data_IF_746079669444
#
_entry.id   IF_746079669444
#
_cell.length_a   1.000
_cell.length_b   1.000
_cell.length_c   1.000
_cell.angle_alpha   90.00
_cell.angle_beta   90.00
_cell.angle_gamma   90.00
#
_symmetry.space_group_name_H-M   'P 1'
#
loop_
_entity.id
_entity.type
_entity.pdbx_description
1 polymer ?
#
# COMPACT_ATOMS: atom_id res chain seq x y z
N UNK A 1 48.14 69.81 -27.38
CA UNK A 1 47.62 68.86 -28.33
C UNK A 1 48.20 67.59 -28.04
N UNK A 2 47.44 66.76 -27.57
CA UNK A 2 45.53 66.29 -27.34
C UNK A 2 45.70 65.15 -27.47
N UNK A 3 45.06 64.99 -25.85
CA UNK A 3 45.23 63.52 -25.33
C UNK A 3 43.67 62.94 -26.05
N UNK A 4 43.47 61.91 -26.57
CA UNK A 4 42.14 60.81 -26.82
C UNK A 4 42.59 59.11 -26.70
N UNK A 5 42.17 58.88 -25.71
CA UNK A 5 42.20 57.37 -25.55
C UNK A 5 41.98 57.69 -23.44
N UNK A 6 40.40 57.54 -23.64
CA UNK A 6 39.42 56.74 -22.97
C UNK A 6 37.95 57.32 -22.94
N UNK A 7 37.29 55.99 -23.28
CA UNK A 7 35.50 56.26 -22.42
C UNK A 7 35.08 55.09 -23.13
N UNK A 8 33.87 54.57 -22.48
CA UNK A 8 33.31 53.66 -22.93
C UNK A 8 33.28 52.19 -23.14
N UNK A 9 33.72 51.50 -21.96
CA UNK A 9 33.07 50.08 -21.69
C UNK A 9 31.94 49.83 -20.08
N UNK A 10 31.32 50.79 -20.42
CA UNK A 10 29.77 50.51 -19.27
C UNK A 10 28.98 50.00 -19.75
N UNK A 11 28.68 48.93 -20.60
CA UNK A 11 27.73 47.84 -20.72
C UNK A 11 27.54 47.27 -19.32
N UNK A 12 26.32 48.11 -18.89
CA UNK A 12 25.39 47.61 -17.42
C UNK A 12 25.45 46.48 -17.24
N UNK A 13 25.89 46.02 -16.13
CA UNK A 13 25.20 44.58 -15.42
C UNK A 13 24.30 44.30 -14.73
N UNK A 14 23.08 44.58 -15.48
CA UNK A 14 21.48 44.26 -15.11
C UNK A 14 21.77 43.02 -14.68
N UNK A 15 21.44 43.02 -13.46
CA UNK A 15 21.06 41.71 -12.80
C UNK A 15 19.90 41.56 -13.14
N UNK A 16 19.44 40.34 -13.68
CA UNK A 16 18.21 39.50 -14.13
C UNK A 16 16.86 39.73 -12.79
N UNK A 17 15.74 40.46 -13.33
CA UNK A 17 14.87 40.66 -12.58
C UNK A 17 14.74 38.94 -11.26
N UNK A 18 14.86 39.47 -9.99
CA UNK A 18 14.49 38.50 -8.99
C UNK A 18 13.02 37.78 -9.18
N UNK A 19 13.40 36.80 -10.15
CA UNK A 19 11.98 35.38 -9.81
C UNK A 19 10.87 35.58 -9.12
N UNK A 20 9.84 35.57 -9.78
CA UNK A 20 8.58 35.83 -8.42
C UNK A 20 9.07 34.73 -7.64
N UNK A 21 8.38 34.69 -6.35
CA UNK A 21 8.07 33.92 -5.49
C UNK A 21 7.55 32.88 -6.11
N UNK A 22 7.97 31.31 -5.60
CA UNK A 22 7.64 30.06 -6.07
C UNK A 22 6.12 29.65 -5.85
N UNK A 23 4.89 29.84 -6.71
CA UNK A 23 3.85 29.42 -6.07
C UNK A 23 4.15 28.18 -5.79
N UNK A 24 3.29 27.47 -4.58
CA UNK A 24 3.02 26.47 -3.75
C UNK A 24 2.32 25.49 -4.37
N UNK A 25 2.97 24.66 -5.67
CA UNK A 25 2.20 23.47 -5.86
C UNK A 25 1.10 22.59 -4.48
N UNK A 26 -0.31 22.80 -4.80
CA UNK A 26 -1.13 22.48 -3.50
C UNK A 26 -0.26 21.04 -3.26
N UNK A 27 -0.57 20.54 -2.38
CA UNK A 27 -0.84 18.90 -1.62
C UNK A 27 -1.47 18.07 -2.61
N UNK A 28 -2.68 18.80 -2.81
CA UNK A 28 -4.24 17.82 -4.12
C UNK A 28 -3.61 17.62 -5.12
N UNK A 29 -3.26 18.69 -5.86
CA UNK A 29 -2.49 18.09 -7.13
C UNK A 29 -1.25 17.94 -7.09
N UNK A 30 -0.15 17.74 -6.06
CA UNK A 30 1.37 16.98 -6.18
C UNK A 30 0.50 15.53 -6.07
N UNK A 31 -0.18 15.05 -5.20
CA UNK A 31 -0.90 13.77 -5.09
C UNK A 31 -1.46 13.74 -6.33
N UNK A 32 -2.68 14.15 -6.75
CA UNK A 32 -3.14 13.78 -8.37
C UNK A 32 -1.83 13.46 -9.32
N UNK A 33 -0.51 14.27 -9.55
CA UNK A 33 0.48 14.11 -10.54
C UNK A 33 1.09 12.52 -9.92
N UNK A 34 1.52 12.34 -8.75
CA UNK A 34 2.11 11.25 -7.98
C UNK A 34 1.44 10.32 -8.27
N UNK A 35 0.16 10.33 -8.58
CA UNK A 35 -1.19 9.04 -8.94
C UNK A 35 -1.67 9.06 -9.92
N UNK A 36 -1.53 9.31 -10.90
CA UNK A 36 -1.44 9.27 -12.27
C UNK A 36 0.20 8.69 -12.70
N UNK A 37 1.30 9.43 -12.54
CA UNK A 37 1.94 8.97 -13.10
C UNK A 37 2.44 6.97 -12.59
N UNK A 38 1.64 7.08 -11.36
CA UNK A 38 2.53 6.13 -10.46
C UNK A 38 3.57 6.28 -10.14
N UNK A 39 4.34 6.77 -9.81
CA UNK A 39 5.56 7.32 -9.21
C UNK A 39 6.57 6.52 -10.84
N UNK A 40 5.85 6.68 -11.98
CA UNK A 40 7.08 6.39 -13.01
C UNK A 40 7.62 7.57 -13.68
N UNK A 41 8.49 7.43 -14.12
CA UNK A 41 9.34 8.48 -14.88
C UNK A 41 9.03 8.15 -16.42
N UNK A 42 7.84 9.49 -17.29
CA UNK A 42 7.65 9.42 -18.61
C UNK A 42 8.52 9.06 -19.62
N UNK A 43 9.62 9.73 -19.79
CA UNK A 43 10.71 9.53 -20.06
C UNK A 43 11.19 8.25 -20.44
N UNK A 44 12.01 7.17 -19.38
CA UNK A 44 12.05 6.04 -18.96
C UNK A 44 11.28 5.30 -19.85
N UNK A 45 9.89 5.36 -19.39
CA UNK A 45 9.00 4.66 -20.01
C UNK A 45 8.53 4.66 -21.13
N UNK A 46 8.75 5.81 -22.10
CA UNK A 46 8.91 5.92 -23.16
C UNK A 46 9.98 5.43 -24.22
N UNK A 47 11.08 6.13 -23.61
CA UNK A 47 12.06 5.35 -24.45
C UNK A 47 13.16 4.14 -24.22
N UNK A 48 12.64 3.57 -23.24
CA UNK A 48 13.25 2.73 -22.41
C UNK A 48 12.67 1.50 -22.58
N UNK A 49 11.41 1.54 -22.84
CA UNK A 49 10.46 0.65 -22.05
C UNK A 49 10.70 0.21 -20.30
N UNK A 50 11.39 1.06 -19.76
CA UNK A 50 11.47 0.84 -17.84
C UNK A 50 10.51 1.44 -17.50
N UNK A 51 9.67 -0.03 -16.93
CA UNK A 51 7.81 -0.19 -16.46
C UNK A 51 8.09 0.38 -14.93
N UNK A 52 9.23 0.35 -13.93
CA UNK A 52 10.02 0.79 -12.70
C UNK A 52 9.26 1.90 -12.26
N UNK A 53 8.64 2.00 -10.60
CA UNK A 53 8.64 3.21 -9.48
C UNK A 53 9.94 3.38 -9.67
N UNK A 54 10.31 5.32 -9.89
CA UNK A 54 11.50 5.86 -9.69
C UNK A 54 11.39 6.83 -8.52
N UNK A 55 12.73 6.93 -8.26
CA UNK A 55 12.83 8.36 -6.98
C UNK A 55 12.89 9.35 -8.09
N UNK A 56 12.09 10.17 -7.69
CA UNK A 56 11.87 11.37 -8.57
C UNK A 56 11.47 12.78 -7.81
N UNK A 57 11.07 13.89 -9.18
CA UNK A 57 10.56 14.92 -8.56
C UNK A 57 9.44 15.46 -9.75
N UNK A 58 8.24 16.47 -9.43
CA UNK A 58 7.81 17.33 -10.20
C UNK A 58 8.37 18.73 -10.64
N UNK A 59 8.93 17.94 -12.10
CA UNK A 59 8.88 19.66 -13.22
C UNK A 59 7.40 20.52 -14.02
N UNK A 60 7.91 21.87 -13.69
CA UNK A 60 7.17 22.44 -14.27
C UNK A 60 7.61 22.17 -16.31
N UNK A 61 6.61 21.97 -16.99
CA UNK A 61 6.91 21.65 -18.39
C UNK A 61 7.63 22.88 -18.68
N UNK A 62 6.60 24.36 -18.55
CA UNK A 62 6.96 25.61 -19.32
C UNK A 62 8.50 26.46 -18.64
N UNK A 63 8.56 25.54 -17.34
CA UNK A 63 9.99 26.13 -16.32
C UNK A 63 9.34 27.03 -15.89
N UNK A 64 8.04 27.39 -15.72
CA UNK A 64 7.86 28.58 -14.94
C UNK A 64 6.93 27.92 -13.85
N UNK A 65 8.30 28.37 -12.35
CA UNK A 65 7.95 27.55 -10.78
C UNK A 65 6.74 28.51 -10.50
N UNK A 66 6.03 29.71 -10.92
CA UNK A 66 4.27 30.00 -10.61
C UNK A 66 3.23 29.73 -11.64
N UNK A 67 3.48 29.08 -12.00
CA UNK A 67 2.33 27.93 -12.61
C UNK A 67 2.37 26.42 -12.07
N UNK A 68 1.24 26.43 -11.23
CA UNK A 68 1.15 24.93 -10.27
C UNK A 68 -0.16 24.46 -11.12
N UNK A 69 -0.58 24.53 -12.42
CA UNK A 69 -1.60 24.04 -13.03
C UNK A 69 -1.17 22.62 -13.46
N UNK A 70 -1.98 21.45 -13.13
CA UNK A 70 -1.70 20.03 -13.17
C UNK A 70 -1.56 19.52 -14.82
N UNK A 71 -1.62 20.68 -15.78
CA UNK A 71 -1.61 20.32 -17.35
C UNK A 71 0.09 20.69 -17.25
N UNK A 72 0.16 21.55 -16.44
CA UNK A 72 2.27 21.85 -16.97
C UNK A 72 2.98 21.28 -15.95
N UNK A 73 2.32 20.18 -14.91
CA UNK A 73 3.24 19.32 -14.03
C UNK A 73 3.40 18.38 -14.66
N UNK A 74 4.93 17.45 -14.00
CA UNK A 74 5.09 16.03 -14.74
C UNK A 74 5.95 15.27 -13.80
N UNK A 75 5.88 14.51 -13.32
CA UNK A 75 6.92 13.57 -12.82
C UNK A 75 7.80 12.92 -13.00
N UNK A 76 9.31 13.22 -12.91
CA UNK A 76 10.59 12.59 -13.51
C UNK A 76 11.34 11.79 -12.83
N UNK A 77 11.91 11.18 -13.04
CA UNK A 77 13.28 10.36 -12.27
C UNK A 77 13.75 11.51 -12.47
N UNK A 78 15.09 11.47 -11.11
CA UNK A 78 16.04 12.44 -11.09
C UNK A 78 17.09 12.28 -11.85
N UNK A 79 17.17 11.79 -12.92
CA UNK A 79 18.41 11.91 -13.69
C UNK A 79 17.65 12.54 -15.16
N UNK A 80 16.26 12.37 -15.48
CA UNK A 80 15.66 13.17 -16.61
C UNK A 80 15.15 14.42 -16.04
N UNK A 81 15.20 14.62 -14.61
CA UNK A 81 14.33 15.89 -14.37
C UNK A 81 15.82 16.93 -14.29
N UNK A 82 17.03 16.09 -13.83
CA UNK A 82 18.26 16.77 -14.32
C UNK A 82 18.41 17.24 -15.87
N UNK A 83 18.11 16.28 -16.78
CA UNK A 83 18.48 16.81 -18.04
C UNK A 83 17.08 17.26 -18.50
N UNK A 84 16.45 17.01 -17.94
CA UNK A 84 15.17 18.44 -18.50
C UNK A 84 15.69 19.92 -18.03
N UNK A 85 15.69 19.80 -17.29
CA UNK A 85 16.16 21.69 -16.34
C UNK A 85 17.22 22.16 -17.00
N UNK A 86 18.16 21.25 -17.39
CA UNK A 86 19.39 21.37 -18.15
C UNK A 86 19.38 22.48 -18.91
N UNK A 87 20.31 23.05 -19.60
CA UNK A 87 20.51 23.84 -20.95
C UNK A 87 22.39 23.25 -21.12
N UNK A 88 22.13 22.09 -22.18
CA UNK A 88 23.27 22.04 -22.49
C UNK A 88 23.78 22.44 -24.20
N UNK A 89 24.95 23.02 -24.45
CA UNK A 89 25.41 23.62 -25.36
C UNK A 89 25.80 22.54 -26.90
N UNK A 90 26.20 21.55 -26.27
CA UNK A 90 26.60 20.12 -27.41
C UNK A 90 25.52 19.04 -27.51
N UNK A 91 24.65 18.81 -26.97
CA UNK A 91 23.43 18.42 -26.93
C UNK A 91 21.77 18.74 -27.13
N UNK A 92 20.97 17.95 -27.79
CA UNK A 92 19.96 18.80 -27.61
C UNK A 92 19.15 18.11 -26.52
N UNK A 93 19.22 18.66 -25.24
CA UNK A 93 17.91 18.03 -24.47
C UNK A 93 16.57 17.56 -24.66
N UNK A 94 16.22 17.05 -23.81
CA UNK A 94 14.58 16.92 -23.65
C UNK A 94 13.61 18.41 -23.59
N UNK A 95 12.62 18.35 -24.89
CA UNK A 95 11.97 19.33 -25.04
C UNK A 95 10.58 19.37 -24.44
N UNK A 96 9.91 20.46 -24.24
CA UNK A 96 8.32 20.55 -23.26
C UNK A 96 7.83 19.46 -23.54
N UNK A 97 8.04 19.38 -25.63
CA UNK A 97 6.44 19.15 -26.18
C UNK A 97 7.22 17.39 -26.12
N UNK A 98 8.22 17.42 -25.93
CA UNK A 98 8.50 15.68 -25.87
C UNK A 98 8.08 15.27 -24.57
N UNK A 99 8.48 15.73 -23.39
CA UNK A 99 7.92 15.01 -22.27
C UNK A 99 6.79 15.36 -22.13
N UNK A 100 5.93 16.10 -22.59
CA UNK A 100 4.08 16.46 -22.78
C UNK A 100 3.38 15.24 -23.31
N UNK A 101 4.02 14.80 -24.11
CA UNK A 101 3.90 13.51 -25.31
C UNK A 101 3.67 12.39 -24.58
N UNK A 102 5.15 12.32 -23.89
CA UNK A 102 5.54 11.13 -22.75
C UNK A 102 4.73 11.10 -21.77
N UNK A 103 4.53 11.53 -21.22
CA UNK A 103 3.10 12.09 -20.05
C UNK A 103 2.15 11.79 -20.59
N UNK A 104 1.63 11.56 -21.46
CA UNK A 104 0.52 11.42 -22.21
C UNK A 104 0.13 10.39 -22.22
N UNK A 105 1.20 9.72 -22.91
CA UNK A 105 1.42 8.40 -23.48
C UNK A 105 1.43 7.40 -22.01
N UNK A 106 2.26 7.74 -21.06
CA UNK A 106 2.29 6.90 -19.98
C UNK A 106 0.47 7.22 -19.12
N UNK A 107 -0.13 7.99 -19.06
CA UNK A 107 -1.58 7.99 -18.56
C UNK A 107 -1.99 7.49 -19.38
N UNK A 108 -2.45 7.63 -20.87
CA UNK A 108 -3.03 6.63 -21.23
C UNK A 108 -2.76 4.96 -21.28
N UNK A 109 -1.67 4.90 -20.88
CA UNK A 109 -1.55 3.48 -20.67
C UNK A 109 -1.66 2.67 -19.45
N UNK A 110 -1.39 3.66 -18.05
CA UNK A 110 -2.51 3.54 -16.84
C UNK A 110 -4.13 3.52 -16.76
N UNK A 111 -4.38 4.42 -17.91
CA UNK A 111 -6.00 4.54 -17.55
C UNK A 111 -6.31 3.20 -18.35
N UNK A 112 -5.65 2.63 -19.31
CA UNK A 112 -5.88 1.42 -20.35
C UNK A 112 -5.45 0.10 -19.40
N UNK A 113 -4.51 0.41 -18.25
CA UNK A 113 -4.29 -0.71 -17.43
C UNK A 113 -5.46 -0.59 -16.31
N UNK A 114 -6.11 -0.24 -16.05
CA UNK A 114 -7.25 0.02 -14.98
C UNK A 114 -8.44 -0.43 -15.80
N UNK A 115 -8.69 -0.07 -16.83
CA UNK A 115 -9.87 -0.45 -18.11
C UNK A 115 -9.77 -2.14 -18.33
N UNK A 116 -8.62 -2.31 -18.99
CA UNK A 116 -8.35 -3.87 -19.00
C UNK A 116 -8.53 -4.63 -17.33
N UNK A 117 -8.46 -4.21 -16.30
CA UNK A 117 -8.33 -5.02 -15.28
C UNK A 117 -10.03 -4.74 -14.62
N UNK A 118 -10.97 -3.64 -15.37
CA UNK A 118 -11.93 -3.60 -15.32
C UNK A 118 -13.10 -4.21 -15.90
N UNK A 119 -12.52 -4.31 -16.63
CA UNK A 119 -12.94 -5.22 -18.61
C UNK A 119 -12.89 -6.78 -18.18
N UNK A 120 -11.94 -7.38 -17.56
CA UNK A 120 -11.50 -8.69 -17.10
C UNK A 120 -11.82 -8.93 -15.87
N UNK A 121 -12.45 -7.94 -15.23
CA UNK A 121 -13.48 -7.89 -14.33
C UNK A 121 -15.00 -8.41 -14.32
N UNK A 122 -15.11 -8.17 -15.57
CA UNK A 122 -16.25 -7.81 -16.16
C UNK A 122 -16.73 -8.93 -16.79
N UNK A 123 -15.58 -9.24 -17.89
CA UNK A 123 -16.09 -10.45 -18.90
C UNK A 123 -15.47 -12.14 -18.38
N UNK A 124 -15.01 -11.87 -16.84
CA UNK A 124 -14.33 -12.79 -15.98
C UNK A 124 -15.87 -13.68 -15.67
N UNK A 125 -16.82 -13.25 -15.38
CA UNK A 125 -18.05 -13.58 -15.02
C UNK A 125 -19.09 -14.88 -16.10
N UNK A 126 -18.63 -14.65 -17.04
CA UNK A 126 -19.12 -14.95 -18.29
C UNK A 126 -18.67 -16.68 -18.86
N UNK A 127 -17.16 -16.67 -18.94
CA UNK A 127 -16.77 -17.67 -19.78
C UNK A 127 -15.42 -17.85 -19.36
N UNK A 128 -14.84 -18.70 -18.12
CA UNK A 128 -13.72 -19.62 -18.26
C UNK A 128 -14.00 -20.75 -17.22
N UNK A 129 -13.88 -21.79 -17.62
CA UNK A 129 -14.29 -23.09 -16.43
C UNK A 129 -12.80 -23.80 -16.19
N UNK A 130 -11.56 -23.59 -15.45
CA UNK A 130 -10.49 -23.70 -15.36
C UNK A 130 -9.52 -22.84 -14.30
N UNK A 131 -9.80 -22.99 -13.08
CA UNK A 131 -9.03 -22.76 -12.07
C UNK A 131 -9.51 -21.03 -11.37
N UNK A 132 -10.49 -21.27 -11.24
CA UNK A 132 -11.06 -20.02 -9.65
C UNK A 132 -10.33 -20.37 -8.77
N UNK A 133 -8.53 -19.64 -8.21
CA UNK A 133 -9.36 -19.54 -6.61
C UNK A 133 -10.61 -18.77 -6.27
N UNK A 134 -11.05 -19.38 -6.16
CA UNK A 134 -13.09 -19.12 -5.86
C UNK A 134 -12.40 -18.03 -4.39
N UNK A 135 -12.88 -17.17 -4.75
CA UNK A 135 -13.31 -16.18 -3.22
C UNK A 135 -14.59 -16.84 -2.84
N UNK A 136 -14.47 -17.76 -1.48
CA UNK A 136 -15.55 -18.49 -1.06
C UNK A 136 -16.50 -17.15 -0.48
N UNK A 137 -16.79 -16.22 -1.41
CA UNK A 137 -17.74 -15.38 -1.18
C UNK A 137 -19.11 -16.08 -0.49
N UNK A 138 -19.21 -16.87 -0.87
CA UNK A 138 -20.18 -18.24 -0.05
C UNK A 138 -19.97 -18.51 0.65
N UNK A 139 -19.24 -18.91 1.38
CA UNK A 139 -18.89 -19.23 3.09
C UNK A 139 -19.40 -18.28 4.16
N UNK A 140 -18.72 -16.97 3.89
CA UNK A 140 -18.86 -15.78 4.34
C UNK A 140 -20.26 -15.44 4.03
N UNK A 141 -20.98 -14.93 3.06
CA UNK A 141 -21.97 -14.76 2.79
C UNK A 141 -23.04 -15.55 3.81
N UNK A 142 -23.18 -16.95 3.52
CA UNK A 142 -23.76 -18.11 4.33
C UNK A 142 -23.89 -17.28 5.75
N UNK A 143 -22.50 -17.20 6.14
CA UNK A 143 -22.39 -17.28 7.85
C UNK A 143 -23.25 -15.61 8.38
N UNK A 144 -23.17 -14.91 7.31
CA UNK A 144 -23.99 -13.37 7.38
C UNK A 144 -25.32 -13.58 7.63
N UNK A 145 -25.99 -14.32 6.47
CA UNK A 145 -27.35 -14.41 6.64
C UNK A 145 -27.79 -15.28 7.51
N UNK A 146 -27.42 -16.64 8.04
CA UNK A 146 -27.66 -17.06 9.24
C UNK A 146 -27.87 -16.34 10.41
N UNK A 147 -27.34 -15.06 10.68
CA UNK A 147 -26.48 -14.27 12.07
C UNK A 147 -27.10 -12.71 11.60
N UNK A 148 -28.07 -12.39 10.75
CA UNK A 148 -28.22 -11.15 10.23
C UNK A 148 -28.34 -9.72 11.65
N UNK A 149 -28.33 -10.31 12.86
CA UNK A 149 -28.73 -9.19 14.27
C UNK A 149 -26.97 -9.09 14.62
N UNK A 150 -25.97 -9.93 14.66
CA UNK A 150 -24.62 -9.77 15.13
C UNK A 150 -24.02 -9.49 14.20
N UNK A 151 -24.47 -8.72 12.98
CA UNK A 151 -23.58 -8.32 11.74
C UNK A 151 -23.80 -7.32 10.81
N UNK A 152 -24.93 -6.51 11.46
CA UNK A 152 -25.70 -5.44 11.40
C UNK A 152 -24.03 -4.09 11.14
N UNK A 153 -23.77 -3.81 12.18
CA UNK A 153 -22.36 -3.40 12.57
C UNK A 153 -21.24 -3.51 11.34
N UNK A 154 -21.22 -4.73 10.48
CA UNK A 154 -20.23 -4.97 9.33
C UNK A 154 -21.00 -4.20 8.16
N UNK A 155 -22.40 -3.68 8.31
CA UNK A 155 -22.75 -3.09 6.76
C UNK A 155 -22.53 -1.60 6.78
N UNK A 156 -21.53 -1.34 7.95
CA UNK A 156 -21.00 0.03 8.17
C UNK A 156 -19.64 -0.02 7.07
N UNK A 157 -20.07 1.57 6.06
CA UNK A 157 -18.97 1.83 5.16
C UNK A 157 -17.52 1.23 6.19
N UNK A 158 -16.96 1.26 5.40
CA UNK A 158 -14.98 1.27 6.21
C UNK A 158 -14.67 2.55 5.73
N UNK A 159 -13.59 3.09 6.84
CA UNK A 159 -13.35 4.89 6.31
C UNK A 159 -12.17 4.41 6.66
N UNK A 160 -11.28 3.36 6.45
CA UNK A 160 -9.57 3.09 6.43
C UNK A 160 -9.78 2.47 5.19
N UNK A 161 -8.97 2.96 3.85
CA UNK A 161 -8.52 1.54 2.61
C UNK A 161 -7.26 0.98 3.95
N UNK A 162 -7.39 -0.31 3.88
CA UNK A 162 -6.13 -1.52 4.29
C UNK A 162 -5.55 -2.06 3.00
N UNK A 163 -4.76 -2.13 2.77
CA UNK A 163 -3.94 -3.27 2.03
C UNK A 163 -3.17 -4.17 2.81
N UNK A 164 -3.19 -5.41 2.81
CA UNK A 164 -2.11 -6.14 3.93
C UNK A 164 -1.14 -6.67 2.85
N UNK A 165 0.23 -5.97 3.39
CA UNK A 165 0.94 -6.76 2.55
C UNK A 165 1.65 -8.45 3.35
N UNK A 166 1.83 -9.04 2.47
CA UNK A 166 2.42 -10.50 3.75
C UNK A 166 3.66 -10.16 4.37
N UNK A 167 4.16 -10.86 5.31
CA UNK A 167 4.93 -10.49 6.05
C UNK A 167 5.17 -9.21 6.98
N UNK A 168 4.24 -8.62 6.27
CA UNK A 168 4.74 -7.20 6.77
C UNK A 168 2.98 -7.00 8.47
N UNK A 169 3.49 -6.34 8.88
CA UNK A 169 2.70 -5.40 10.21
C UNK A 169 2.07 -4.43 9.82
N UNK A 170 0.88 -4.67 9.79
CA UNK A 170 -0.25 -3.38 9.39
C UNK A 170 -1.11 -2.96 10.39
N UNK A 171 -1.37 -1.92 10.86
CA UNK A 171 -2.75 -0.96 11.50
C UNK A 171 -3.83 -1.77 10.77
N UNK A 172 -4.84 -2.60 11.78
CA UNK A 172 -6.15 -3.20 11.27
C UNK A 172 -6.97 -2.15 12.23
N UNK A 173 -8.19 -1.24 11.09
CA UNK A 173 -9.37 -1.02 12.01
C UNK A 173 -10.39 -2.41 12.10
N UNK A 174 -10.72 -2.07 13.07
CA UNK A 174 -12.26 -3.27 13.36
C UNK A 174 -13.03 -2.87 13.70
N UNK A 175 -14.78 -3.17 13.23
CA UNK A 175 -15.91 -2.25 13.87
C UNK A 175 -15.77 -3.40 15.44
N UNK A 176 -16.35 -2.89 16.06
CA UNK A 176 -16.20 -3.97 17.40
C UNK A 176 -17.95 -3.74 17.74
N UNK A 177 -18.54 -4.96 18.72
CA UNK A 177 -20.10 -4.63 19.31
C UNK A 177 -20.72 -3.20 19.66
N UNK A 178 -19.46 -2.11 20.13
CA UNK A 178 -19.59 -1.08 20.46
C UNK A 178 -19.60 -0.06 19.25
N UNK A 179 -20.23 1.20 19.12
CA UNK A 179 -20.18 2.39 18.80
C UNK A 179 -19.07 3.15 18.47
N UNK A 180 -17.73 2.36 18.86
CA UNK A 180 -16.68 2.80 19.02
C UNK A 180 -15.72 1.70 17.93
N UNK A 181 -15.22 1.82 16.87
CA UNK A 181 -14.16 1.02 15.80
C UNK A 181 -12.86 1.10 17.12
N UNK A 182 -12.39 -0.48 17.05
CA UNK A 182 -11.48 -0.60 17.46
C UNK A 182 -10.11 -0.62 16.44
N UNK A 183 -8.61 -0.48 16.73
CA UNK A 183 -7.62 -0.85 16.07
C UNK A 183 -6.62 -1.65 16.84
N UNK A 184 -5.97 -2.73 15.90
CA UNK A 184 -5.28 -3.74 16.58
C UNK A 184 -4.32 -3.74 15.22
N UNK A 185 -2.76 -4.98 15.11
CA UNK A 185 -1.94 -4.47 14.69
C UNK A 185 -1.98 -6.13 13.66
N UNK A 186 -2.10 -5.71 12.33
CA UNK A 186 -2.40 -7.65 12.21
C UNK A 186 -1.17 -7.96 11.19
N UNK A 187 -0.40 -9.20 10.75
CA UNK A 187 0.57 -9.42 10.20
C UNK A 187 0.42 -11.44 9.83
N UNK A 188 -0.09 -11.01 8.72
CA UNK A 188 -0.24 -12.08 7.27
C UNK A 188 1.33 -12.96 7.69
N UNK A 189 1.13 -14.74 7.40
CA UNK A 189 2.10 -14.95 7.63
C UNK A 189 1.37 -16.23 6.41
N UNK A 190 1.99 -16.68 5.21
CA UNK A 190 1.73 -18.16 5.11
C UNK A 190 2.56 -18.97 5.01
N UNK A 191 2.03 -20.22 5.50
CA UNK A 191 2.96 -20.78 6.34
C UNK A 191 3.13 -21.96 4.61
N UNK A 192 4.42 -22.95 5.34
CA UNK A 192 4.58 -23.68 4.44
C UNK A 192 3.73 -25.44 3.89
N UNK A 193 3.39 -25.27 4.92
CA UNK A 193 2.39 -26.38 5.42
C UNK A 193 0.89 -25.70 4.94
N UNK A 194 0.80 -24.52 4.01
CA UNK A 194 -0.53 -24.08 3.63
C UNK A 194 -1.60 -23.62 4.68
N UNK A 195 -1.02 -23.57 5.82
CA UNK A 195 -1.74 -22.69 6.86
C UNK A 195 -1.14 -21.09 6.39
N UNK A 196 -2.56 -20.39 7.12
CA UNK A 196 -2.23 -18.69 6.95
C UNK A 196 -2.44 -18.76 8.79
N UNK A 197 -0.86 -18.24 8.93
CA UNK A 197 -1.34 -17.45 10.22
C UNK A 197 -1.23 -16.19 10.17
N UNK A 198 -2.33 -14.98 11.26
CA UNK A 198 -2.56 -13.98 11.71
C UNK A 198 -2.19 -13.66 12.78
N UNK A 199 -1.35 -13.13 13.03
CA UNK A 199 -0.80 -12.36 13.99
C UNK A 199 -1.23 -11.37 14.62
N UNK A 200 -2.75 -10.76 15.35
CA UNK A 200 -3.25 -9.86 15.58
C UNK A 200 -3.09 -10.07 17.14
N UNK A 201 -1.95 -8.21 17.29
CA UNK A 201 -1.46 -7.75 18.46
C UNK A 201 -1.96 -6.53 18.68
N UNK A 202 -2.48 -6.31 20.30
CA UNK A 202 -3.15 -5.22 20.48
C UNK A 202 -2.17 -4.31 20.96
N UNK A 203 -2.17 -3.19 19.81
CA UNK A 203 -1.45 -1.78 20.62
C UNK A 203 -1.75 -1.08 21.85
N UNK A 204 -1.01 -0.61 22.92
CA UNK A 204 -1.78 0.18 23.60
C UNK A 204 -2.55 1.58 22.94
N UNK A 205 -3.21 1.91 23.75
CA UNK A 205 -4.61 2.90 23.21
C UNK A 205 -5.43 3.18 21.83
N UNK A 206 -5.59 1.19 22.06
CA UNK A 206 -6.82 1.01 21.04
C UNK A 206 -8.58 1.93 21.65
N UNK A 207 -8.80 2.35 21.63
CA UNK A 207 -10.11 3.17 21.58
C UNK A 207 -11.45 2.37 21.70
N UNK A 208 -11.07 1.43 21.10
CA UNK A 208 -12.83 0.13 20.80
C UNK A 208 -12.30 -0.77 21.90
N UNK A 209 -13.38 -1.84 22.02
CA UNK A 209 -13.30 -2.97 22.75
C UNK A 209 -12.26 -3.77 22.77
N UNK A 210 -11.62 -4.85 23.63
CA UNK A 210 -10.28 -5.16 23.83
C UNK A 210 -10.37 -6.13 22.30
N UNK A 211 -9.12 -6.87 21.43
CA UNK A 211 -9.58 -7.76 20.53
C UNK A 211 -10.06 -9.21 21.09
N UNK A 212 -9.57 -9.45 22.44
CA UNK A 212 -9.95 -10.84 22.87
C UNK A 212 -11.80 -10.50 22.77
N UNK A 213 -12.46 -9.35 23.11
CA UNK A 213 -13.67 -9.76 23.57
C UNK A 213 -14.47 -9.77 22.10
N UNK A 214 -13.76 -9.04 20.94
CA UNK A 214 -13.89 -8.72 19.49
C UNK A 214 -13.33 -10.16 18.66
N UNK A 215 -12.61 -10.98 19.25
CA UNK A 215 -11.93 -12.06 18.40
C UNK A 215 -12.42 -12.52 17.70
N UNK A 216 -14.02 -13.33 17.42
CA UNK A 216 -14.67 -13.47 16.37
C UNK A 216 -15.16 -12.83 15.04
N UNK A 217 -15.70 -11.68 15.54
CA UNK A 217 -16.15 -10.45 14.64
C UNK A 217 -14.47 -9.61 13.90
N UNK A 218 -13.29 -9.75 14.47
CA UNK A 218 -11.97 -9.58 13.99
C UNK A 218 -11.50 -10.67 12.95
N UNK A 219 -11.67 -11.65 13.44
CA UNK A 219 -11.17 -12.92 12.83
C UNK A 219 -12.14 -13.27 11.52
N UNK A 220 -13.61 -12.64 11.98
CA UNK A 220 -14.51 -12.81 9.93
C UNK A 220 -14.48 -11.65 9.16
N UNK A 221 -13.82 -10.02 9.80
CA UNK A 221 -13.19 -9.23 9.21
C UNK A 221 -12.23 -9.66 8.62
N UNK A 222 -10.75 -10.26 9.10
CA UNK A 222 -9.95 -10.10 8.45
C UNK A 222 -10.32 -11.30 7.53
N UNK A 223 -10.69 -12.36 8.07
CA UNK A 223 -10.36 -13.35 6.72
C UNK A 223 -11.33 -13.17 5.51
N UNK A 224 -12.70 -12.88 5.48
CA UNK A 224 -13.64 -11.94 4.30
C UNK A 224 -12.66 -10.90 3.59
N UNK A 225 -12.48 -9.66 3.87
CA UNK A 225 -11.39 -8.87 3.42
C UNK A 225 -9.98 -9.19 2.94
N UNK A 226 -9.50 -10.60 3.36
CA UNK A 226 -8.39 -10.75 2.94
C UNK A 226 -8.05 -12.62 2.34
N UNK A 227 -9.59 -12.79 1.85
CA UNK A 227 -9.98 -14.07 0.94
C UNK A 227 -8.92 -15.26 1.87
N UNK A 228 -9.02 -15.28 2.98
CA UNK A 228 -8.54 -16.68 3.97
C UNK A 228 -9.81 -17.47 4.06
N UNK A 229 -9.22 -18.74 3.98
CA UNK A 229 -10.30 -19.86 3.88
C UNK A 229 -10.24 -19.92 5.76
N UNK A 230 -11.46 -20.27 6.06
CA UNK A 230 -11.53 -20.56 7.78
C UNK A 230 -10.72 -21.80 7.93
N UNK A 231 -10.98 -22.91 7.33
CA UNK A 231 -10.07 -23.95 7.77
C UNK A 231 -8.46 -24.28 7.51
N UNK A 232 -7.68 -22.80 6.90
CA UNK A 232 -6.38 -22.30 6.83
C UNK A 232 -6.13 -22.22 8.14
N UNK A 233 -7.00 -20.66 8.73
CA UNK A 233 -6.40 -19.94 9.53
C UNK A 233 -6.44 -20.42 10.72
N UNK A 234 -5.05 -20.15 11.33
CA UNK A 234 -4.22 -20.13 13.29
C UNK A 234 -4.00 -18.75 13.24
N UNK A 235 -5.16 -18.16 13.86
CA UNK A 235 -5.08 -17.48 15.07
C UNK A 235 -4.06 -16.73 15.75
N UNK A 236 -3.57 -16.18 15.97
CA UNK A 236 -2.27 -16.18 16.73
C UNK A 236 -2.61 -14.64 17.64
N UNK A 237 -3.29 -14.79 18.95
CA UNK A 237 -3.37 -13.12 19.99
C UNK A 237 -2.32 -12.78 20.67
N UNK A 238 -1.61 -11.83 20.58
CA UNK A 238 -1.07 -10.94 21.49
C UNK A 238 -1.03 -9.62 22.13
N UNK A 239 -1.26 -9.25 23.49
CA UNK A 239 -0.59 -7.74 24.23
C UNK A 239 0.60 -7.48 23.84
N UNK A 240 0.38 -6.34 23.13
CA UNK A 240 2.38 -5.40 23.27
C UNK A 240 2.08 -4.86 24.54
N UNK A 241 1.22 -4.90 25.82
CA UNK A 241 1.30 -4.60 26.89
C UNK A 241 1.19 -5.62 28.35
N UNK A 242 2.40 -5.99 28.92
CA UNK A 242 1.82 -6.91 29.49
C UNK A 242 3.13 -8.00 29.71
N UNK A 243 2.40 -9.40 30.18
CA UNK A 243 3.62 -10.14 29.91
C UNK A 243 3.22 -10.35 28.12
N UNK A 244 4.55 -11.49 27.98
CA UNK A 244 4.98 -11.46 26.17
C UNK A 244 3.87 -13.09 25.82
N UNK A 245 3.36 -13.35 26.26
CA UNK A 245 2.21 -14.34 26.16
C UNK A 245 1.55 -14.64 24.81
N UNK A 246 1.61 -15.14 23.85
CA UNK A 246 0.65 -15.44 22.79
C UNK A 246 -0.24 -17.02 22.75
N UNK A 247 -1.72 -16.27 22.62
CA UNK A 247 -2.53 -17.59 22.37
C UNK A 247 -2.81 -17.70 20.99
N UNK A 248 -2.88 -18.98 20.99
CA UNK A 248 -3.45 -19.58 19.59
C UNK A 248 -4.52 -19.63 19.91
N UNK A 249 -5.61 -19.30 19.34
CA UNK A 249 -7.52 -18.97 19.13
C UNK A 249 -7.87 -20.16 17.95
N UNK A 250 -8.95 -20.58 18.53
CA UNK A 250 -9.57 -21.87 17.92
C UNK A 250 -10.95 -21.59 17.88
N UNK A 251 -11.75 -21.51 17.41
CA UNK A 251 -13.39 -21.49 16.97
C UNK A 251 -13.78 -22.98 17.08
N UNK A 252 -15.12 -23.00 17.86
CA UNK A 252 -15.78 -24.50 17.56
C UNK A 252 -16.65 -24.10 15.95
N UNK A 253 -17.69 -22.78 15.95
CA UNK A 253 -17.90 -22.88 14.39
C UNK A 253 -17.04 -21.69 13.74
N UNK A 254 -17.26 -22.44 12.35
CA UNK A 254 -16.42 -20.91 11.65
C UNK A 254 -17.62 -21.07 10.35
N UNK A 255 -17.03 -20.20 9.11
CA UNK A 255 -18.08 -19.92 8.02
C UNK A 255 -17.62 -21.45 7.05
N UNK A 256 -18.08 -22.16 6.26
CA UNK A 256 -19.55 -21.62 6.06
C UNK A 256 -20.62 -22.36 7.56
N UNK A 257 -20.29 -23.00 8.13
CA UNK A 257 -21.15 -23.56 9.24
C UNK A 257 -21.99 -22.36 10.35
N UNK A 258 -21.21 -21.29 10.24
CA UNK A 258 -21.74 -20.09 10.74
C UNK A 258 -20.75 -19.13 11.43
N UNK A 259 -20.86 -18.10 11.58
CA UNK A 259 -19.72 -16.83 11.83
C UNK A 259 -18.52 -17.83 13.33
N UNK A 260 -17.43 -17.06 13.03
CA UNK A 260 -16.37 -17.06 14.37
C UNK A 260 -17.44 -17.78 15.42
N UNK A 261 -17.73 -18.34 16.46
CA UNK A 261 -18.23 -18.58 17.65
C UNK A 261 -17.55 -19.51 18.42
N UNK A 262 -17.98 -19.54 19.77
CA UNK A 262 -17.10 -20.44 20.87
C UNK A 262 -15.68 -20.18 21.14
N UNK A 263 -14.94 -19.19 21.03
CA UNK A 263 -13.37 -18.70 20.93
C UNK A 263 -12.90 -19.70 21.93
N UNK A 264 -11.49 -20.43 21.87
CA UNK A 264 -11.03 -20.98 22.91
C UNK A 264 -9.69 -21.14 23.09
N UNK A 265 -8.72 -20.47 24.10
CA UNK A 265 -7.25 -19.34 24.12
C UNK A 265 -6.49 -20.92 24.39
N UNK A 266 -5.53 -21.00 23.68
CA UNK A 266 -4.88 -22.17 23.91
C UNK A 266 -2.89 -21.47 24.38
N UNK A 267 -2.11 -21.53 25.21
CA UNK A 267 -1.09 -20.83 25.29
C UNK A 267 -0.13 -21.73 24.00
N UNK A 268 0.62 -20.72 23.38
CA UNK A 268 1.91 -21.73 22.32
C UNK A 268 2.72 -22.35 22.82
N UNK A 269 2.67 -23.71 22.93
CA UNK A 269 3.85 -24.29 23.36
C UNK A 269 5.14 -23.96 22.25
N UNK A 270 6.26 -24.45 22.95
CA UNK A 270 7.40 -24.53 21.85
C UNK A 270 7.82 -25.20 20.54
N UNK A 271 6.64 -26.41 21.38
CA UNK A 271 6.89 -27.38 19.84
C UNK A 271 5.95 -26.60 18.73
N UNK A 272 4.68 -26.41 19.19
CA UNK A 272 3.62 -25.39 17.98
C UNK A 272 4.57 -24.09 17.38
N UNK A 273 5.65 -23.55 18.00
CA UNK A 273 6.19 -22.58 17.01
C UNK A 273 6.92 -23.14 15.99
N UNK A 274 8.16 -24.31 16.95
CA UNK A 274 8.59 -25.29 15.99
C UNK A 274 8.09 -26.01 14.77
N UNK A 275 6.75 -26.36 15.26
CA UNK A 275 5.99 -26.63 13.64
C UNK A 275 5.45 -26.01 12.40
N UNK A 276 5.57 -24.68 13.44
CA UNK A 276 4.38 -23.45 12.29
C UNK A 276 6.44 -22.59 11.78
N UNK A 277 7.16 -23.06 11.97
CA UNK A 277 8.90 -22.62 11.23
C UNK A 277 8.49 -20.82 11.94
N UNK A 278 8.00 -20.55 13.48
CA UNK A 278 7.91 -19.78 13.99
C UNK A 278 8.54 -19.39 15.13
N UNK A 279 8.85 -18.22 15.59
CA UNK A 279 9.49 -17.40 16.93
C UNK A 279 9.09 -16.12 17.20
N UNK A 280 8.56 -16.31 18.62
CA UNK A 280 8.16 -14.79 19.22
C UNK A 280 9.21 -13.86 19.13
N UNK A 281 8.80 -12.90 18.81
CA UNK A 281 10.09 -11.72 19.67
C UNK A 281 10.05 -11.14 20.99
N UNK A 282 10.70 -10.67 21.61
CA UNK A 282 10.38 -10.26 23.02
C UNK A 282 9.65 -8.61 22.79
N UNK A 283 10.26 -7.75 21.77
CA UNK A 283 9.56 -6.67 21.47
C UNK A 283 9.05 -6.65 20.23
N UNK A 284 8.02 -5.99 19.59
CA UNK A 284 7.39 -5.41 18.27
C UNK A 284 8.36 -4.69 17.88
N UNK A 285 9.51 -4.55 17.00
CA UNK A 285 10.39 -3.86 16.04
C UNK A 285 9.39 -2.86 15.21
N UNK A 286 9.81 -1.38 15.89
CA UNK A 286 9.86 -0.14 15.17
C UNK A 286 10.71 0.44 14.76
N UNK A 287 10.58 1.41 13.62
CA UNK A 287 11.09 1.86 12.84
C UNK A 287 10.30 2.94 12.06
N UNK A 288 10.22 4.58 12.96
CA UNK A 288 9.62 4.91 12.32
C UNK A 288 8.09 4.68 12.52
N UNK A 289 7.38 5.29 11.35
CA UNK A 289 5.74 4.69 11.12
C UNK A 289 5.55 3.16 11.47
N UNK A 290 6.74 2.76 10.64
CA UNK A 290 6.94 1.59 10.33
C UNK A 290 6.50 0.39 11.66
N UNK A 291 5.63 -0.78 12.08
CA UNK A 291 5.65 -1.94 12.56
C UNK A 291 6.64 -2.88 12.10
N UNK A 292 7.77 -3.42 12.50
CA UNK A 292 7.66 -5.00 11.85
C UNK A 292 7.36 -5.91 12.29
N UNK A 293 7.85 -7.24 11.92
CA UNK A 293 7.14 -8.81 12.52
C UNK A 293 7.46 -8.75 13.52
N UNK A 294 6.66 -9.24 14.51
CA UNK A 294 6.91 -9.80 16.02
C UNK A 294 7.11 -11.29 16.05
N UNK A 295 6.90 -11.75 14.89
CA UNK A 295 7.60 -13.33 14.98
C UNK A 295 8.71 -13.20 14.03
N UNK A 296 9.57 -14.09 14.31
CA UNK A 296 10.94 -14.41 13.49
C UNK A 296 10.30 -15.81 12.23
N UNK A 297 10.43 -15.85 11.60
CA UNK A 297 9.94 -16.84 10.07
C UNK A 297 11.80 -17.62 10.15
N UNK A 298 11.39 -18.70 10.07
CA UNK A 298 12.33 -19.95 10.46
C UNK A 298 12.54 -20.83 9.17
N UNK A 299 11.52 -20.48 7.67
CA UNK A 299 11.12 -20.70 6.63
C UNK A 299 11.64 -19.50 5.60
N UNK A 300 12.16 -19.89 4.24
CA UNK A 300 12.41 -18.89 2.98
C UNK A 300 11.26 -18.47 2.53
N UNK A 301 11.05 -17.33 2.49
CA UNK A 301 9.78 -17.34 1.55
C UNK A 301 10.08 -17.60 -0.10
N UNK A 302 10.00 -17.91 -0.91
CA UNK A 302 9.88 -18.00 -2.36
C UNK A 302 9.94 -16.22 -3.14
N UNK A 303 11.31 -16.21 -3.42
CA UNK A 303 11.76 -14.99 -3.82
C UNK A 303 10.62 -14.22 -5.01
N UNK A 304 9.53 -15.26 -5.61
CA UNK A 304 9.06 -15.05 -6.84
C UNK A 304 7.96 -16.05 -6.49
N UNK A 305 6.83 -15.81 -7.48
CA UNK A 305 5.57 -16.27 -7.45
C UNK A 305 5.63 -17.95 -8.69
N UNK A 306 7.19 -17.62 -9.26
CA UNK A 306 7.55 -19.03 -10.38
C UNK A 306 8.17 -20.07 -9.65
N UNK A 307 8.40 -20.26 -8.29
CA UNK A 307 8.96 -20.61 -7.29
C UNK A 307 7.72 -21.93 -6.38
N UNK A 308 6.74 -21.60 -6.74
CA UNK A 308 5.81 -21.91 -5.87
C UNK A 308 4.50 -22.77 -6.62
N UNK A 309 5.59 -23.02 -8.19
CA UNK A 309 4.72 -23.93 -8.72
C UNK A 309 5.50 -25.10 -9.04
#
# INVERSE_FOLDING_TARGET
MGSTRFMAILATYMRPPRQPPRAFVTRAVETTVLSQSRRRCCVCFYLHDINEVKKGQIAHLNKDRSDGDIGNLVYLCLDHHDEYDSRTSQAKGLTEDEVRLYREQLYKANRAQVDLATENSQVTEAANPILPLLRDESAFQHARDQDNAGFEVLNRQWNYPLWQVVDQTDLFAYKSHGDIDGVCLIERIDLPNGAIAIACIAPCGNPGQSITNNVELICFQVCERFNIPPKRLIWLEHYDYGDPEWNWVTFRVMPPDGPFSDPRWHEVSSTLWSEWGLIPKKKLPRRGPVYGSKLKKLFKRPSSFEDLS
#
